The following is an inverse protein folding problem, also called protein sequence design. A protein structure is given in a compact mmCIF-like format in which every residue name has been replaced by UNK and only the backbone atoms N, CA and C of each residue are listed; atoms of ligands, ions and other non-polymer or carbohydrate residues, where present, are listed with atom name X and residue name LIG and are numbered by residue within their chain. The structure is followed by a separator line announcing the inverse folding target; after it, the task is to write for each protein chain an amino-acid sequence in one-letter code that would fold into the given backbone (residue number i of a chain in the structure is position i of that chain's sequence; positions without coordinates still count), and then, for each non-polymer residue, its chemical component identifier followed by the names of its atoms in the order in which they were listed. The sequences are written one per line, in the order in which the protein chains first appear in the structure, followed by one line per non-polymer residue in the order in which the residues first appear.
data_IF_346729933307
#
_entry.id   IF_346729933307
#
_cell.length_a   1.000
_cell.length_b   1.000
_cell.length_c   1.000
_cell.angle_alpha   90.00
_cell.angle_beta   90.00
_cell.angle_gamma   90.00
#
_symmetry.space_group_name_H-M   'P 1'
#
loop_
_entity.id
_entity.type
_entity.pdbx_description
1 polymer ?
#
# COMPACT_ATOMS: atom_id res chain seq x y z
N UNK A 1 23.01 -8.00 10.69
CA UNK A 1 22.83 -6.52 10.80
C UNK A 1 21.61 -6.69 9.35
N UNK A 2 20.93 -6.11 9.92
CA UNK A 2 19.15 -5.70 9.55
C UNK A 2 19.59 -4.75 8.10
N UNK A 3 19.47 -5.52 6.91
CA UNK A 3 19.76 -4.28 5.50
C UNK A 3 19.42 -2.86 5.68
N UNK A 4 18.11 -2.80 6.72
CA UNK A 4 17.68 -1.64 6.79
C UNK A 4 18.27 -0.56 6.89
N UNK A 5 19.13 -0.26 7.46
CA UNK A 5 20.61 0.45 7.84
C UNK A 5 20.53 1.36 6.36
N UNK A 6 20.29 0.92 5.10
CA UNK A 6 21.32 1.32 3.91
C UNK A 6 20.31 2.60 3.63
N UNK A 7 19.14 2.73 4.02
CA UNK A 7 18.05 3.28 3.24
C UNK A 7 18.03 4.82 4.07
N UNK A 8 17.84 6.28 3.93
CA UNK A 8 17.31 7.36 4.64
C UNK A 8 15.90 6.90 5.05
N UNK A 9 15.92 7.80 6.68
CA UNK A 9 14.42 7.65 7.14
C UNK A 9 13.83 8.93 7.69
N UNK A 10 12.61 8.70 7.05
CA UNK A 10 11.95 10.19 6.81
C UNK A 10 10.75 9.89 8.53
N UNK A 11 11.49 10.77 9.66
CA UNK A 11 10.30 10.80 10.49
C UNK A 11 9.09 10.71 10.20
N UNK A 12 9.28 11.95 9.44
CA UNK A 12 7.07 12.40 8.93
C UNK A 12 6.62 11.68 8.62
N UNK A 13 7.45 10.33 7.79
CA UNK A 13 6.63 9.59 7.27
C UNK A 13 5.74 8.76 8.20
N UNK A 14 6.33 8.70 9.48
CA UNK A 14 5.84 8.06 10.52
C UNK A 14 4.20 7.79 10.93
N UNK A 15 3.55 7.10 11.06
CA UNK A 15 1.73 6.83 11.54
C UNK A 15 0.89 7.77 10.26
N UNK A 16 1.83 7.67 9.32
CA UNK A 16 0.78 8.62 8.14
C UNK A 16 -0.09 7.77 7.24
N UNK A 17 -0.90 7.91 6.90
CA UNK A 17 -1.96 6.77 6.10
C UNK A 17 -1.74 7.06 4.26
N UNK A 18 -1.14 6.10 4.05
CA UNK A 18 -0.84 6.41 2.53
C UNK A 18 -2.03 5.54 1.59
N UNK A 19 -2.63 5.80 1.35
CA UNK A 19 -2.96 4.66 0.16
C UNK A 19 -2.84 4.83 -1.78
N UNK A 20 -2.85 3.36 -1.84
CA UNK A 20 -1.71 3.22 -3.49
C UNK A 20 -2.78 2.19 -3.81
N UNK A 21 -2.39 2.04 -5.52
CA UNK A 21 -3.00 1.41 -6.26
C UNK A 21 -1.97 0.98 -7.12
N UNK A 22 -2.33 -0.08 -7.73
CA UNK A 22 -1.32 -1.07 -8.62
C UNK A 22 -0.06 -1.41 -7.32
N UNK A 23 -0.70 -1.41 -6.08
CA UNK A 23 0.65 -2.12 -4.97
C UNK A 23 0.93 -3.26 -4.84
N UNK A 24 0.41 -4.59 -5.89
CA UNK A 24 0.43 -5.73 -5.79
C UNK A 24 2.36 -6.66 -6.02
N UNK A 25 2.65 -5.40 -6.78
CA UNK A 25 3.81 -5.72 -8.36
C UNK A 25 4.40 -4.62 -8.11
N UNK A 26 6.21 -5.11 -8.79
CA UNK A 26 6.49 -3.82 -9.28
C UNK A 26 7.18 -2.65 -8.83
N UNK A 27 6.79 -1.85 -9.09
CA UNK A 27 7.37 -0.26 -8.13
C UNK A 27 6.15 -0.06 -7.13
N UNK A 28 5.17 -0.65 -7.44
CA UNK A 28 3.99 -0.37 -6.35
C UNK A 28 4.42 -1.06 -5.09
N UNK A 29 4.85 -2.41 -5.19
CA UNK A 29 5.03 -2.98 -4.43
C UNK A 29 6.59 -3.08 -3.64
N UNK A 30 7.62 -2.40 -4.40
CA UNK A 30 8.60 -1.56 -3.49
C UNK A 30 7.97 -0.37 -2.94
N UNK A 31 7.26 0.25 -3.29
CA UNK A 31 6.31 1.61 -2.58
C UNK A 31 5.77 1.24 -1.43
N UNK A 32 5.16 -0.04 -1.21
CA UNK A 32 4.30 -0.13 -0.02
C UNK A 32 5.47 -0.79 0.93
N UNK A 33 6.66 -2.24 0.43
CA UNK A 33 7.35 -2.09 1.24
C UNK A 33 8.08 -1.27 2.16
N UNK A 34 8.72 -0.06 1.30
CA UNK A 34 9.48 0.86 1.83
C UNK A 34 8.78 2.02 2.59
N UNK A 35 7.70 2.24 2.64
CA UNK A 35 6.49 2.66 3.15
C UNK A 35 6.41 2.61 4.58
N UNK A 36 5.96 0.94 4.16
CA UNK A 36 5.69 0.17 5.62
C UNK A 36 7.06 0.61 6.58
N UNK A 37 8.33 0.24 6.01
CA UNK A 37 9.90 0.17 6.73
C UNK A 37 9.46 1.56 7.16
N UNK A 38 9.82 2.63 6.84
CA UNK A 38 9.68 3.66 7.30
C UNK A 38 8.00 4.27 8.01
N UNK A 39 7.63 3.53 8.22
CA UNK A 39 6.33 3.07 9.77
C UNK A 39 4.84 4.04 9.25
N UNK A 40 4.82 4.18 7.79
CA UNK A 40 3.57 4.47 7.50
C UNK A 40 2.66 3.28 7.71
N UNK A 41 1.22 4.11 7.89
CA UNK A 41 0.15 3.03 7.54
C UNK A 41 -0.21 2.82 6.05
N UNK A 42 -0.03 1.59 5.70
CA UNK A 42 -0.21 1.73 3.83
C UNK A 42 -1.19 0.67 3.89
N UNK A 43 -1.95 0.99 2.85
CA UNK A 43 -3.19 0.74 2.23
C UNK A 43 -3.50 0.46 0.67
N UNK A 44 -3.21 -0.67 0.13
CA UNK A 44 -2.95 -0.66 -1.57
C UNK A 44 -4.20 -1.67 -1.61
N UNK A 45 -4.78 -1.14 -3.19
CA UNK A 45 -4.83 -1.28 -4.10
C UNK A 45 -4.89 -2.45 -5.15
N UNK A 46 -5.32 -3.31 -5.78
CA UNK A 46 -5.09 -4.44 -6.57
C UNK A 46 -5.91 -5.31 -7.00
N UNK A 47 -5.64 -5.76 -8.72
CA UNK A 47 -6.28 -6.87 -8.67
C UNK A 47 -5.68 -8.31 -8.83
N UNK A 48 -4.19 -7.90 -8.44
CA UNK A 48 -3.41 -9.53 -8.26
C UNK A 48 -3.52 -9.96 -6.95
N UNK A 49 -4.30 -10.53 -6.49
CA UNK A 49 -4.38 -11.24 -5.42
C UNK A 49 -3.41 -11.83 -4.39
N UNK A 50 -2.98 -13.12 -5.42
CA UNK A 50 -1.44 -13.76 -5.32
C UNK A 50 -0.61 -13.32 -4.36
N UNK A 51 -0.30 -12.38 -5.15
CA UNK A 51 0.83 -11.07 -5.22
C UNK A 51 0.83 -10.20 -4.45
N UNK A 52 -0.48 -9.45 -3.91
CA UNK A 52 -0.81 -8.68 -3.03
C UNK A 52 -0.50 -9.74 -1.31
N UNK A 53 -1.20 -10.66 -1.24
CA UNK A 53 -0.83 -11.49 0.08
C UNK A 53 0.18 -12.04 0.48
N UNK A 54 1.29 -12.35 -0.27
CA UNK A 54 2.58 -12.84 -0.68
C UNK A 54 3.39 -11.58 -0.29
N UNK A 55 2.70 -10.36 -0.39
CA UNK A 55 3.62 -8.86 -0.74
C UNK A 55 3.36 -8.47 1.33
N UNK A 56 1.86 -8.51 1.26
CA UNK A 56 1.87 -8.48 2.58
C UNK A 56 2.19 -9.38 3.96
N UNK A 57 2.64 -10.41 3.73
CA UNK A 57 3.05 -11.34 4.37
C UNK A 57 4.59 -11.11 4.22
N UNK A 58 5.02 -10.76 3.53
CA UNK A 58 6.89 -10.59 3.59
C UNK A 58 7.16 -9.22 3.98
N UNK A 59 6.17 -8.02 3.67
CA UNK A 59 6.69 -7.17 4.72
C UNK A 59 6.36 -7.36 6.15
N UNK A 60 5.23 -7.80 6.74
CA UNK A 60 4.80 -8.17 7.68
C UNK A 60 6.25 -8.90 8.54
N UNK A 61 6.77 -9.72 8.04
CA UNK A 61 7.95 -10.63 8.55
C UNK A 61 9.20 -9.51 8.93
N UNK A 62 8.88 -8.53 8.00
CA UNK A 62 10.26 -7.55 8.00
C UNK A 62 10.34 -7.00 9.87
N UNK A 63 9.11 -7.20 10.25
CA UNK A 63 8.81 -6.26 11.59
C UNK A 63 8.70 -4.91 11.59
N UNK A 64 7.62 -4.79 10.49
CA UNK A 64 7.26 -3.02 10.21
C UNK A 64 6.20 -2.74 11.78
N UNK A 65 6.35 -1.54 11.98
CA UNK A 65 5.04 -0.88 12.69
C UNK A 65 3.59 -1.06 12.14
N UNK A 66 3.29 -1.05 11.14
CA UNK A 66 2.06 -1.17 10.62
C UNK A 66 2.18 -2.13 9.66
N UNK A 67 1.17 -3.32 9.74
CA UNK A 67 1.20 -4.08 8.48
C UNK A 67 0.11 -3.88 7.17
N UNK A 68 0.54 -3.78 5.86
CA UNK A 68 -0.17 -3.56 5.15
C UNK A 68 -1.51 -3.86 4.95
N UNK A 69 -2.80 -2.94 4.38
CA UNK A 69 -3.81 -3.53 4.29
C UNK A 69 -4.06 -3.69 2.62
N UNK A 70 -4.08 -4.55 2.29
CA UNK A 70 -4.46 -5.08 0.89
C UNK A 70 -6.13 -5.04 0.65
N UNK A 71 -6.58 -4.29 -0.40
CA UNK A 71 -8.01 -5.05 -0.83
C UNK A 71 -8.01 -5.20 -2.25
N UNK A 72 -8.71 -6.11 -2.95
CA UNK A 72 -8.81 -6.17 -4.11
C UNK A 72 -10.05 -5.19 -4.74
N UNK A 73 -9.31 -4.45 -6.27
CA UNK A 73 -9.86 -3.35 -6.67
C UNK A 73 -9.43 -2.98 -7.88
N UNK A 74 -10.11 -3.75 -8.70
CA UNK A 74 -10.05 -2.80 -10.51
C UNK A 74 -10.03 -1.18 -10.35
N UNK A 75 -9.64 -0.76 -10.00
CA UNK A 75 -9.62 0.72 -10.63
C UNK A 75 -10.49 1.45 -11.78
N UNK A 76 -10.80 0.45 -12.70
CA UNK A 76 -11.25 1.09 -14.04
C UNK A 76 -13.21 0.56 -13.31
N UNK A 77 -13.42 0.34 -12.41
CA UNK A 77 -14.66 0.17 -11.22
C UNK A 77 -14.82 1.13 -10.25
N UNK A 78 -15.32 2.51 -11.25
CA UNK A 78 -15.32 3.25 -9.93
C UNK A 78 -16.65 3.09 -8.78
N UNK A 79 -18.12 2.89 -8.85
CA UNK A 79 -18.94 2.40 -8.31
C UNK A 79 -19.07 1.43 -7.85
N UNK A 80 -18.44 0.28 -8.22
CA UNK A 80 -18.31 -1.14 -7.39
C UNK A 80 -17.22 -1.09 -7.14
N UNK A 81 -16.08 -0.96 -7.32
CA UNK A 81 -14.68 -0.92 -6.70
C UNK A 81 -14.36 -0.24 -6.18
N UNK A 82 -13.90 1.16 -6.82
CA UNK A 82 -13.19 2.50 -5.99
C UNK A 82 -13.99 3.03 -4.39
N UNK A 83 -15.35 3.35 -4.97
CA UNK A 83 -16.53 4.01 -3.54
C UNK A 83 -16.67 3.36 -2.84
N UNK A 84 -16.97 2.32 -2.52
CA UNK A 84 -17.07 1.29 -1.55
C UNK A 84 -16.06 1.08 -0.79
N UNK A 85 -14.95 0.68 -1.54
CA UNK A 85 -13.04 0.65 -0.91
C UNK A 85 -12.78 2.14 0.05
N UNK A 86 -13.16 3.55 -0.96
CA UNK A 86 -12.76 3.89 -0.18
C UNK A 86 -13.71 4.86 1.03
N UNK A 87 -14.89 4.71 0.82
CA UNK A 87 -15.80 4.56 2.19
C UNK A 87 -15.34 3.84 3.47
N UNK A 88 -15.26 2.32 2.85
CA UNK A 88 -14.06 1.67 4.35
C UNK A 88 -13.50 2.11 4.49
N UNK A 89 -12.29 2.82 4.16
CA UNK A 89 -11.09 3.10 4.40
C UNK A 89 -11.63 4.21 5.25
N UNK A 90 -11.87 5.11 4.73
CA UNK A 90 -12.50 6.38 5.53
C UNK A 90 -12.95 6.59 6.95
N UNK A 91 -13.90 5.17 6.82
CA UNK A 91 -14.61 4.65 8.27
C UNK A 91 -13.23 4.33 9.82
N UNK A 92 -12.56 3.43 8.81
CA UNK A 92 -11.30 3.56 9.62
C UNK A 92 -10.24 4.57 9.85
N UNK A 93 -9.96 5.23 8.91
CA UNK A 93 -8.91 6.06 8.88
C UNK A 93 -9.93 7.57 8.27
N UNK A 94 -9.91 8.27 9.31
CA UNK A 94 -11.16 9.33 8.78
C UNK A 94 -10.18 10.41 7.70
N UNK A 95 -8.60 10.70 7.95
CA UNK A 95 -7.78 11.26 7.27
C UNK A 95 -6.65 10.50 6.44
N UNK A 96 -6.27 10.91 5.24
CA UNK A 96 -5.86 10.08 4.29
C UNK A 96 -4.70 11.22 3.63
N UNK A 97 -3.56 10.91 4.59
CA UNK A 97 -1.99 12.06 4.01
C UNK A 97 -1.50 11.90 2.65
N UNK A 98 -1.69 11.08 1.78
CA UNK A 98 -1.34 10.84 0.93
C UNK A 98 -2.11 9.80 0.32
N UNK A 99 -2.14 9.96 -1.46
CA UNK A 99 -2.95 9.20 -2.62
C UNK A 99 -1.80 9.06 -3.42
N UNK A 100 -1.44 7.99 -3.76
CA UNK A 100 -0.54 7.47 -5.07
C UNK A 100 -1.43 6.58 -5.98
N UNK A 101 -1.85 7.37 -7.04
CA UNK A 101 -2.02 6.97 -8.31
C UNK A 101 -1.21 6.23 -9.32
N UNK A 102 -0.59 4.75 -8.97
CA UNK A 102 0.40 4.28 -9.40
C UNK A 102 -0.12 2.89 -10.46
N UNK A 103 -1.37 2.53 -10.31
CA UNK A 103 -1.74 1.47 -10.75
C UNK A 103 -1.82 1.75 -12.52
N UNK A 104 -1.21 0.79 -12.94
CA UNK A 104 -0.74 0.99 -14.37
C UNK A 104 -0.93 -0.55 -15.13
N UNK A 105 -1.47 -0.69 -16.72
CA UNK A 105 -1.40 -1.51 -17.58
C UNK A 105 -1.30 -1.32 -18.83
N UNK A 106 -0.09 -2.24 -19.56
CA UNK A 106 0.01 -1.44 -20.81
C UNK A 106 -0.68 -3.08 -21.49
N UNK A 107 -1.13 -2.56 -22.11
CA UNK A 107 -2.44 -3.95 -23.58
C UNK A 107 -1.26 -3.87 -24.34
N UNK A 108 -0.03 -3.46 -24.66
CA UNK A 108 0.60 -3.08 -26.06
C UNK A 108 1.69 -4.28 -26.37
#
# INVERSE_FOLDING_TARGET
MAENQKFATYPSLADRVVVLTGGAMGIGACMVEQLALQGSRVIFLDIVDGAARNLVQKVTDLGVPHTPIFYHCDVTDIEGGIKPIAAKILACYPIIDAVINNAAHNLR
#
